data_IF_833150747847
#
_entry.id   IF_833150747847
#
_cell.length_a   1.000
_cell.length_b   1.000
_cell.length_c   1.000
_cell.angle_alpha   90.00
_cell.angle_beta   90.00
_cell.angle_gamma   90.00
#
_symmetry.space_group_name_H-M   'P 1'
#
loop_
_entity.id
_entity.type
_entity.pdbx_description
1 polymer ?
#
# COMPACT_ATOMS: atom_id res chain seq x y z
N UNK A 1 24.41 -41.28 2.97
CA UNK A 1 23.01 -41.08 2.42
C UNK A 1 22.38 -39.62 3.34
N UNK A 2 22.99 -38.75 2.86
CA UNK A 2 21.73 -37.70 2.77
C UNK A 2 21.29 -37.14 1.32
N UNK A 3 20.13 -36.06 1.04
CA UNK A 3 19.41 -36.14 2.26
C UNK A 3 17.76 -35.57 1.49
N UNK A 4 16.75 -35.42 1.72
CA UNK A 4 15.67 -34.73 1.50
C UNK A 4 14.95 -33.53 2.81
N UNK A 5 15.53 -32.46 2.44
CA UNK A 5 14.56 -31.12 3.29
C UNK A 5 13.35 -30.86 1.95
N UNK A 6 12.28 -31.04 2.73
CA UNK A 6 11.09 -30.60 2.51
C UNK A 6 10.87 -28.99 3.23
N UNK A 7 11.68 -28.16 3.24
CA UNK A 7 11.71 -26.78 3.87
C UNK A 7 10.55 -25.55 3.16
N UNK A 8 9.58 -26.31 3.06
CA UNK A 8 8.27 -25.72 2.32
C UNK A 8 7.22 -24.61 2.86
N UNK A 9 7.38 -24.72 4.61
CA UNK A 9 6.35 -24.13 4.98
C UNK A 9 6.76 -22.65 6.00
N UNK A 10 7.72 -22.42 5.64
CA UNK A 10 8.35 -21.22 6.45
C UNK A 10 7.85 -19.42 6.19
N UNK A 11 7.17 -19.65 4.91
CA UNK A 11 7.19 -17.84 4.78
C UNK A 11 5.74 -17.27 4.43
N UNK A 12 4.66 -18.49 4.54
CA UNK A 12 3.43 -18.30 5.09
C UNK A 12 3.20 -17.61 6.32
N UNK A 13 3.97 -17.58 7.20
CA UNK A 13 3.81 -17.27 8.83
C UNK A 13 4.54 -16.04 9.58
N UNK A 14 5.16 -15.12 8.46
CA UNK A 14 5.18 -13.64 9.05
C UNK A 14 4.74 -12.68 8.61
N UNK A 15 3.66 -12.76 7.74
CA UNK A 15 2.32 -12.38 7.33
C UNK A 15 0.94 -12.47 8.15
N UNK A 16 0.96 -14.12 8.39
CA UNK A 16 -0.05 -14.38 9.06
C UNK A 16 0.06 -15.26 10.02
N UNK A 17 1.31 -15.09 11.22
CA UNK A 17 1.61 -15.71 12.30
C UNK A 17 2.26 -17.58 11.94
N UNK A 18 3.47 -17.39 12.18
CA UNK A 18 4.05 -19.11 12.34
C UNK A 18 5.70 -18.53 12.38
N UNK A 19 6.65 -18.93 13.13
CA UNK A 19 7.83 -19.50 13.89
C UNK A 19 8.47 -18.60 13.73
N UNK A 20 8.80 -16.81 13.52
CA UNK A 20 9.23 -16.05 14.35
C UNK A 20 8.99 -15.60 15.10
N UNK A 21 7.68 -15.93 15.90
CA UNK A 21 7.71 -15.51 17.48
C UNK A 21 8.49 -16.30 18.35
N UNK A 22 9.47 -17.37 18.17
CA UNK A 22 10.01 -17.86 19.17
C UNK A 22 11.26 -16.89 19.30
N UNK A 23 11.59 -16.39 18.78
CA UNK A 23 12.65 -15.13 18.58
C UNK A 23 12.76 -13.52 18.46
N UNK A 24 10.97 -13.59 17.97
CA UNK A 24 10.94 -11.98 18.21
C UNK A 24 10.76 -11.64 19.30
N UNK A 25 12.00 -10.39 20.18
CA UNK A 25 11.50 -10.10 21.57
C UNK A 25 10.11 -9.28 22.02
N UNK A 26 9.97 -9.72 23.22
CA UNK A 26 9.37 -8.85 23.66
C UNK A 26 8.12 -7.23 23.05
N UNK A 27 9.73 -6.54 23.26
CA UNK A 27 10.06 -5.57 22.90
C UNK A 27 9.34 -5.12 21.05
N UNK A 28 10.29 -5.70 20.39
CA UNK A 28 9.69 -5.81 18.76
C UNK A 28 8.41 -5.98 18.72
N UNK A 29 7.40 -6.89 19.30
CA UNK A 29 6.37 -7.26 19.38
C UNK A 29 5.25 -6.18 19.72
N UNK A 30 5.31 -5.52 20.74
CA UNK A 30 4.98 -4.35 21.47
C UNK A 30 5.30 -2.57 20.56
N UNK A 31 6.84 -2.86 20.03
CA UNK A 31 6.72 -1.87 18.92
C UNK A 31 5.74 -2.21 17.66
N UNK A 32 5.41 -3.42 16.87
CA UNK A 32 4.69 -3.33 15.75
C UNK A 32 3.28 -2.90 16.46
N UNK A 33 3.11 -3.54 18.01
CA UNK A 33 1.45 -3.59 17.87
C UNK A 33 1.11 -1.79 17.82
N UNK A 34 2.14 -1.09 19.02
CA UNK A 34 2.03 0.84 19.13
C UNK A 34 2.50 1.36 17.88
N UNK A 35 2.66 0.18 17.13
CA UNK A 35 3.19 1.50 15.45
C UNK A 35 4.22 1.83 15.24
N UNK A 36 5.24 1.39 16.16
CA UNK A 36 6.96 1.84 16.38
C UNK A 36 7.47 0.88 15.21
N UNK A 37 7.05 -0.40 14.56
CA UNK A 37 8.41 -1.56 14.03
C UNK A 37 7.71 -0.63 12.66
N UNK A 38 8.82 -1.29 11.71
CA UNK A 38 8.42 -0.89 9.68
C UNK A 38 7.31 -1.19 9.98
N UNK A 39 6.52 -0.64 9.29
CA UNK A 39 5.71 -0.54 8.79
C UNK A 39 6.13 -1.29 7.04
N UNK A 40 5.18 -2.61 7.29
CA UNK A 40 5.36 -3.46 5.88
C UNK A 40 4.14 -3.06 5.27
N UNK A 41 4.85 -1.74 4.39
CA UNK A 41 4.01 -1.70 3.67
C UNK A 41 4.53 -2.41 2.25
N UNK A 42 3.48 -3.80 2.27
CA UNK A 42 4.21 -4.36 0.77
C UNK A 42 2.72 -4.55 0.45
N UNK A 43 2.04 -3.96 -0.25
CA UNK A 43 0.98 -4.46 -0.71
C UNK A 43 0.54 -5.30 -1.74
N UNK A 44 0.24 -6.37 -1.50
CA UNK A 44 -0.15 -7.79 -2.44
C UNK A 44 0.01 -7.63 -4.04
N UNK A 45 -0.90 -6.40 -4.16
CA UNK A 45 -1.31 -6.24 -5.41
C UNK A 45 -0.33 -5.71 -6.04
N UNK A 46 0.38 -4.46 -5.76
CA UNK A 46 1.74 -4.12 -6.10
C UNK A 46 2.44 -4.90 -6.52
N UNK A 47 3.12 -5.98 -5.18
CA UNK A 47 4.35 -6.84 -5.28
C UNK A 47 4.16 -7.57 -6.99
N UNK A 48 3.09 -8.27 -7.72
CA UNK A 48 3.07 -8.34 -9.09
C UNK A 48 3.59 -7.54 -10.16
N UNK A 49 4.06 -6.52 -9.87
CA UNK A 49 4.06 -5.40 -11.03
C UNK A 49 6.18 -5.51 -11.49
N UNK A 50 6.40 -5.43 -12.47
CA UNK A 50 7.52 -5.52 -12.64
C UNK A 50 8.24 -3.92 -12.37
N UNK A 51 9.35 -3.73 -11.84
CA UNK A 51 10.02 -2.88 -11.65
C UNK A 51 9.97 -1.06 -12.24
N UNK A 52 9.47 -1.67 -13.87
CA UNK A 52 9.40 -0.31 -14.78
C UNK A 52 7.73 0.01 -14.39
N UNK A 53 6.85 -0.57 -14.23
CA UNK A 53 5.68 -0.38 -13.40
C UNK A 53 5.57 0.36 -12.07
N UNK A 54 5.80 -0.60 -11.58
CA UNK A 54 6.32 -0.11 -10.11
C UNK A 54 6.72 1.32 -9.99
N UNK A 55 7.69 1.83 -10.77
CA UNK A 55 7.96 3.25 -11.44
C UNK A 55 7.35 3.78 -11.48
N UNK A 56 6.65 4.01 -12.74
CA UNK A 56 5.22 4.13 -13.24
C UNK A 56 4.38 4.63 -11.84
N UNK A 57 3.86 3.98 -11.01
CA UNK A 57 2.96 3.63 -10.39
C UNK A 57 3.41 4.76 -9.42
N UNK A 58 4.75 4.61 -8.68
CA UNK A 58 4.97 5.91 -7.50
C UNK A 58 5.28 6.32 -7.90
N UNK A 59 5.88 7.45 -9.43
CA UNK A 59 5.68 8.63 -9.76
C UNK A 59 4.51 9.07 -10.50
N UNK A 60 3.23 8.50 -10.88
CA UNK A 60 1.94 8.94 -11.00
C UNK A 60 1.27 8.89 -9.61
N UNK A 61 1.52 8.36 -8.65
CA UNK A 61 0.55 8.57 -7.48
C UNK A 61 1.08 9.63 -6.61
N UNK A 62 2.73 9.77 -6.67
CA UNK A 62 3.12 11.31 -6.39
C UNK A 62 2.43 12.31 -7.01
N UNK A 63 2.51 12.35 -7.94
CA UNK A 63 2.16 13.64 -9.01
C UNK A 63 0.35 13.54 -8.47
N UNK A 64 -0.29 12.49 -8.25
CA UNK A 64 -1.53 12.75 -8.05
C UNK A 64 -1.83 13.18 -6.94
N UNK A 65 -0.95 13.05 -5.56
CA UNK A 65 -0.64 13.35 -4.65
C UNK A 65 -0.63 15.27 -3.93
N UNK A 66 0.25 14.94 -5.26
CA UNK A 66 0.84 16.77 -5.23
C UNK A 66 -0.58 17.17 -5.75
N UNK A 67 -1.37 16.63 -7.05
CA UNK A 67 -2.45 17.43 -8.12
C UNK A 67 -3.47 17.75 -6.36
N UNK A 68 -3.70 16.65 -5.74
CA UNK A 68 -4.84 16.78 -4.56
C UNK A 68 -4.51 18.13 -3.85
N UNK A 69 -3.50 18.34 -3.06
CA UNK A 69 -3.02 18.68 -2.14
C UNK A 69 -2.59 20.46 -2.99
N UNK A 70 -2.92 20.63 -4.39
CA UNK A 70 -2.91 21.71 -5.21
C UNK A 70 -4.19 22.26 -5.02
N UNK A 71 -5.12 21.21 -4.85
CA UNK A 71 -6.52 21.52 -5.13
C UNK A 71 -6.97 21.87 -3.74
N UNK A 72 -6.55 21.43 -2.91
CA UNK A 72 -6.60 21.70 -1.22
C UNK A 72 -6.44 23.27 -0.93
N UNK A 73 -5.12 23.40 -1.74
CA UNK A 73 -4.45 25.07 -1.28
C UNK A 73 -5.65 26.16 -2.29
N UNK A 74 -6.29 25.45 -3.53
CA UNK A 74 -7.24 26.89 -4.22
C UNK A 74 -7.96 26.65 -3.37
N UNK A 75 -8.87 25.76 -3.49
CA UNK A 75 -9.92 25.50 -2.22
C UNK A 75 -9.80 26.45 -1.08
N UNK A 76 -8.38 26.22 -0.51
CA UNK A 76 -8.43 27.07 0.92
C UNK A 76 -8.66 29.10 0.44
N UNK A 77 -7.70 29.08 -0.39
CA UNK A 77 -7.48 30.29 -0.97
C UNK A 77 -9.11 31.01 -1.20
N UNK A 78 -9.68 30.25 -1.96
CA UNK A 78 -11.41 30.47 -2.53
C UNK A 78 -12.09 30.74 -1.52
N UNK A 79 -12.07 29.81 -0.44
CA UNK A 79 -13.10 29.76 0.83
C UNK A 79 -12.09 31.17 1.44
N UNK A 80 -11.18 31.20 1.60
CA UNK A 80 -10.49 32.70 2.44
C UNK A 80 -11.12 34.19 1.49
N UNK A 81 -10.90 34.05 0.33
CA UNK A 81 -11.62 34.79 -0.61
C UNK A 81 -13.21 35.25 0.05
N UNK A 82 -13.74 33.97 -0.07
CA UNK A 82 -14.98 34.61 -0.19
C UNK A 82 -15.71 35.07 1.34
N UNK A 83 -14.73 34.55 3.01
CA UNK A 83 -15.11 34.70 4.05
C UNK A 83 -14.55 36.33 4.13
N UNK A 84 -13.75 36.92 3.35
CA UNK A 84 -13.25 38.42 3.75
C UNK A 84 -14.04 39.38 2.88
N UNK A 85 -15.32 38.53 2.17
CA UNK A 85 -16.28 39.55 1.34
C UNK A 85 -17.28 39.86 2.53
N UNK A 86 -17.30 41.38 2.44
CA UNK A 86 -18.27 41.86 3.65
C UNK A 86 -19.86 41.71 3.78
N UNK A 87 -20.27 41.11 2.83
CA UNK A 87 -21.64 40.85 2.14
C UNK A 87 -22.33 39.41 2.39
N UNK A 88 -21.30 37.86 1.96
CA UNK A 88 -21.70 37.04 1.65
C UNK A 88 -21.06 36.49 2.81
N UNK A 89 -22.53 35.89 3.98
CA UNK A 89 -22.49 34.94 4.78
C UNK A 89 -22.32 33.93 4.07
N UNK A 90 -21.10 32.82 4.42
CA UNK A 90 -21.48 31.24 3.93
C UNK A 90 -22.72 30.86 4.37
N UNK A 91 -23.76 30.34 4.08
CA UNK A 91 -24.61 29.33 4.39
C UNK A 91 -24.13 28.21 4.82
N UNK A 92 -24.79 27.90 6.37
CA UNK A 92 -24.13 26.35 6.65
C UNK A 92 -24.05 25.53 5.89
N UNK A 93 -25.09 25.26 4.94
CA UNK A 93 -24.91 23.72 4.16
C UNK A 93 -23.48 24.12 2.96
N UNK A 94 -23.68 25.12 2.59
CA UNK A 94 -21.79 25.06 1.96
C UNK A 94 -20.89 25.31 2.38
N UNK A 95 -20.79 25.65 3.75
CA UNK A 95 -19.41 25.22 4.72
C UNK A 95 -19.66 23.65 5.05
N UNK A 96 -20.51 23.09 5.24
CA UNK A 96 -20.48 21.65 5.26
C UNK A 96 -19.96 21.29 4.16
N UNK A 97 -20.92 21.38 3.29
CA UNK A 97 -20.25 20.76 1.53
C UNK A 97 -18.64 20.94 1.31
N UNK A 98 -18.39 21.98 1.51
CA UNK A 98 -16.56 22.83 1.67
C UNK A 98 -15.94 21.97 2.52
N UNK A 99 -16.32 21.90 3.66
CA UNK A 99 -15.08 20.88 4.52
C UNK A 99 -15.37 19.17 4.33
N UNK A 100 -16.70 18.74 3.58
CA UNK A 100 -16.77 17.65 3.14
C UNK A 100 -15.74 17.43 1.96
N UNK A 101 -15.42 18.64 1.11
CA UNK A 101 -14.64 18.29 0.18
C UNK A 101 -13.15 18.72 0.35
N UNK A 102 -12.93 19.30 1.87
CA UNK A 102 -11.51 19.03 1.90
C UNK A 102 -11.22 17.90 2.92
N UNK A 103 -12.21 17.06 3.29
CA UNK A 103 -11.71 15.70 4.02
C UNK A 103 -11.60 14.54 3.08
N UNK A 104 -12.19 14.86 1.96
CA UNK A 104 -12.26 13.91 0.59
C UNK A 104 -11.01 13.76 0.11
N UNK A 105 -10.60 14.87 -0.13
CA UNK A 105 -8.88 15.60 -0.60
C UNK A 105 -7.97 14.70 0.11
N UNK A 106 -8.24 15.53 1.36
CA UNK A 106 -7.05 14.66 2.24
C UNK A 106 -6.71 13.55 2.03
N UNK A 107 -8.11 12.85 2.47
CA UNK A 107 -7.86 11.31 2.00
C UNK A 107 -7.56 10.58 1.11
N UNK A 108 -7.65 11.83 -0.29
CA UNK A 108 -7.29 11.18 -1.48
C UNK A 108 -5.61 11.44 -1.37
N UNK A 109 -4.68 12.62 -0.92
CA UNK A 109 -3.55 12.60 -0.59
C UNK A 109 -2.88 11.46 0.22
N UNK A 110 -3.52 11.31 0.90
CA UNK A 110 -3.07 10.20 2.14
C UNK A 110 -2.66 8.95 0.93
N UNK A 111 -3.83 8.48 0.72
CA UNK A 111 -3.79 7.27 -0.57
C UNK A 111 -2.46 7.19 -1.20
N UNK A 112 -2.69 8.02 -2.24
CA UNK A 112 -2.05 8.65 -3.08
C UNK A 112 -0.52 8.24 -2.50
N UNK A 113 -0.31 8.87 -1.63
CA UNK A 113 1.07 9.02 -0.91
C UNK A 113 1.33 7.56 -0.19
N UNK A 114 0.77 7.20 0.15
CA UNK A 114 0.36 5.51 0.66
C UNK A 114 0.97 4.42 -0.42
N UNK A 115 0.43 4.84 -1.41
CA UNK A 115 0.41 4.07 -3.06
C UNK A 115 1.98 4.37 -3.27
N UNK A 116 2.56 5.50 -3.24
CA UNK A 116 3.45 5.63 -3.69
C UNK A 116 4.46 5.31 -2.61
N UNK A 117 4.80 5.24 -1.59
CA UNK A 117 5.43 4.67 -0.59
C UNK A 117 5.43 3.41 -0.59
N UNK A 118 4.49 2.58 -0.68
CA UNK A 118 4.22 1.23 -0.75
C UNK A 118 5.46 0.54 -2.23
N UNK A 119 4.83 1.42 -3.19
CA UNK A 119 5.99 1.33 -4.74
C UNK A 119 7.06 1.25 -4.60
N UNK A 120 7.42 2.23 -3.53
CA UNK A 120 8.74 2.93 -3.80
C UNK A 120 9.32 1.67 -2.41
N UNK A 121 8.67 1.17 -1.52
CA UNK A 121 9.95 -0.02 -0.77
C UNK A 121 9.42 -1.33 -1.70
N UNK A 122 9.14 -1.25 -2.55
CA UNK A 122 9.26 -2.75 -3.51
C UNK A 122 10.39 -2.51 -4.74
N UNK A 123 10.35 -1.07 -4.66
CA UNK A 123 11.76 -1.02 -5.55
C UNK A 123 12.63 -0.83 -4.97
N UNK A 124 12.79 -0.19 -3.78
CA UNK A 124 14.23 -0.49 -3.13
C UNK A 124 14.34 -2.18 -2.50
N UNK A 125 13.01 -3.13 -2.42
CA UNK A 125 13.57 -4.50 -1.97
C UNK A 125 12.98 -5.55 -2.88
N UNK A 126 13.52 -5.68 -3.78
CA UNK A 126 12.85 -6.65 -4.91
C UNK A 126 12.76 -7.82 -4.08
N UNK A 127 13.86 -8.65 -3.19
CA UNK A 127 13.72 -9.75 -2.60
C UNK A 127 11.96 -9.81 -1.58
N UNK A 128 12.16 -8.87 -1.06
CA UNK A 128 10.72 -9.06 -0.07
C UNK A 128 9.40 -8.97 -1.56
N UNK A 129 9.97 -7.70 -2.32
CA UNK A 129 8.27 -7.96 -3.52
C UNK A 129 8.52 -9.31 -4.32
N UNK A 130 9.44 -10.04 -4.52
CA UNK A 130 9.36 -11.44 -5.06
C UNK A 130 8.59 -12.27 -4.42
N UNK A 131 9.15 -12.20 -2.78
CA UNK A 131 8.29 -13.02 -1.25
C UNK A 131 7.16 -12.81 -1.62
N UNK A 132 6.06 -11.45 -1.42
CA UNK A 132 5.38 -11.05 -1.17
C UNK A 132 4.07 -11.78 -2.54
N UNK A 133 4.82 -11.27 -3.93
CA UNK A 133 4.43 -12.05 -5.49
C UNK A 133 3.98 -13.46 -5.39
N UNK A 134 5.09 -14.37 -4.63
CA UNK A 134 5.13 -15.60 -4.89
C UNK A 134 3.63 -16.38 -3.58
N UNK A 135 4.15 -15.75 -2.52
CA UNK A 135 2.56 -15.94 -1.32
C UNK A 135 1.08 -15.49 -2.28
N UNK A 136 1.38 -14.60 -2.60
CA UNK A 136 0.12 -13.90 -3.45
C UNK A 136 -0.43 -15.10 -4.01
N UNK A 137 0.44 -15.69 -5.40
CA UNK A 137 -0.15 -16.38 -6.11
C UNK A 137 0.02 -17.71 -5.75
N UNK A 138 0.68 -17.94 -4.53
CA UNK A 138 0.19 -19.32 -3.75
C UNK A 138 -1.14 -19.62 -3.01
N UNK A 139 -1.65 -18.02 -2.33
CA UNK A 139 -2.76 -18.03 -2.18
C UNK A 139 -4.15 -17.67 -3.38
N UNK A 140 -4.00 -17.17 -4.40
CA UNK A 140 -4.47 -16.98 -5.68
C UNK A 140 -4.49 -18.62 -6.20
N UNK A 141 -4.12 -19.39 -6.05
CA UNK A 141 -4.42 -20.90 -6.65
C UNK A 141 -4.74 -21.45 -5.58
N UNK A 142 -4.92 -21.40 -4.49
CA UNK A 142 -5.66 -22.48 -3.34
C UNK A 142 -6.94 -22.03 -3.22
N UNK A 143 -7.38 -20.78 -3.54
CA UNK A 143 -8.86 -20.13 -3.93
C UNK A 143 -9.56 -20.86 -5.38
N UNK A 144 -8.60 -20.84 -6.30
CA UNK A 144 -8.88 -20.79 -7.77
C UNK A 144 -9.17 -19.47 -8.62
N UNK A 145 -8.54 -18.50 -8.22
CA UNK A 145 -8.36 -17.29 -8.56
C UNK A 145 -7.20 -17.19 -9.74
N UNK A 146 -5.94 -18.29 -9.72
CA UNK A 146 -4.69 -17.76 -10.51
C UNK A 146 -4.88 -19.47 -11.86
N UNK A 147 -4.54 -19.12 -12.65
CA UNK A 147 -4.53 -20.36 -13.18
C UNK A 147 -3.88 -21.21 -12.48
N UNK A 148 -3.53 -22.66 -12.50
CA UNK A 148 -2.76 -23.56 -12.35
C UNK A 148 -1.50 -23.90 -12.95
N UNK A 149 -0.35 -23.29 -12.77
CA UNK A 149 0.55 -23.39 -13.90
C UNK A 149 0.46 -24.68 -14.71
N UNK A 150 0.26 -24.76 -16.28
CA UNK A 150 0.22 -25.79 -16.81
C UNK A 150 1.57 -26.72 -16.81
N UNK A 151 1.67 -27.39 -16.22
CA UNK A 151 3.11 -28.13 -15.91
C UNK A 151 3.43 -27.94 -17.32
N UNK A 152 4.70 -27.97 -17.90
CA UNK A 152 5.02 -28.29 -19.07
C UNK A 152 5.47 -29.84 -18.69
N UNK A 153 4.35 -30.24 -19.51
CA UNK A 153 4.71 -31.76 -19.33
C UNK A 153 6.04 -32.08 -20.00
N UNK A 154 6.73 -33.39 -19.40
CA UNK A 154 8.13 -33.93 -20.13
C UNK A 154 8.12 -33.74 -21.33
N UNK A 155 8.27 -33.35 -21.98
CA UNK A 155 8.54 -33.23 -23.42
C UNK A 155 8.85 -34.69 -24.35
N UNK A 156 7.74 -34.35 -25.27
CA UNK A 156 7.90 -35.55 -26.63
C UNK A 156 8.22 -34.56 -27.48
#
# INVERSE_FOLDING_TARGET
>A
MAPTANDGAFISAEIFGGDHAAATSLGELLDHLLGGGARIQADAGLSRFCQQRLAVIKHGAEAQSLECLHGLQAMSLVLGVALEHPRDELSMPVLADVAWHFHVQLHAVERWRELAENAAGLLENQRVAGDVAHCYVSWARSIGEWPESENPGPGQ
#
